data_IF_654760561850
#
_entry.id   IF_654760561850
#
_cell.length_a   1.000
_cell.length_b   1.000
_cell.length_c   1.000
_cell.angle_alpha   90.00
_cell.angle_beta   90.00
_cell.angle_gamma   90.00
#
_symmetry.space_group_name_H-M   'P 1'
#
loop_
_entity.id
_entity.type
_entity.pdbx_description
1 polymer ?
#
# COMPACT_ATOMS: atom_id res chain seq x y z
N UNK A 1 -16.13 78.24 65.97
CA UNK A 1 -16.80 77.76 65.43
C UNK A 1 -15.93 77.31 64.09
N UNK A 2 -15.02 76.93 64.22
CA UNK A 2 -14.02 76.21 63.16
C UNK A 2 -14.04 74.37 63.05
N UNK A 3 -14.85 73.59 64.24
CA UNK A 3 -14.69 72.65 64.12
C UNK A 3 -15.75 71.65 63.26
N UNK A 4 -17.05 72.53 62.99
CA UNK A 4 -17.94 72.43 61.62
C UNK A 4 -17.34 72.08 60.45
N UNK A 5 -16.49 73.00 60.16
CA UNK A 5 -15.39 73.19 58.44
C UNK A 5 -14.99 71.95 58.56
N UNK A 6 -14.27 71.25 59.34
CA UNK A 6 -13.02 70.27 58.68
C UNK A 6 -13.93 69.39 58.81
N UNK A 7 -15.17 68.85 59.49
CA UNK A 7 -16.11 67.59 58.98
C UNK A 7 -16.45 67.51 57.73
N UNK A 8 -17.11 68.54 57.39
CA UNK A 8 -17.56 68.51 55.53
C UNK A 8 -16.74 68.29 54.98
N UNK A 9 -15.41 68.67 54.76
CA UNK A 9 -14.31 68.66 53.85
C UNK A 9 -13.41 67.15 54.10
N UNK A 10 -13.82 66.52 55.02
CA UNK A 10 -13.37 65.58 55.66
C UNK A 10 -14.79 64.23 54.90
N UNK A 11 -15.74 64.41 54.56
CA UNK A 11 -16.53 63.87 54.13
C UNK A 11 -16.85 64.11 52.70
N UNK A 12 -16.88 65.32 52.19
CA UNK A 12 -16.34 65.36 50.62
C UNK A 12 -15.28 64.72 50.25
N UNK A 13 -14.13 64.55 50.72
CA UNK A 13 -12.86 64.18 50.28
C UNK A 13 -13.33 62.31 50.58
N UNK A 14 -13.53 62.06 51.35
CA UNK A 14 -14.17 59.87 51.25
C UNK A 14 -14.92 60.23 50.16
N UNK A 15 -16.04 61.36 49.75
CA UNK A 15 -16.74 60.71 48.94
C UNK A 15 -16.53 61.10 47.48
N UNK A 16 -15.43 61.33 47.19
CA UNK A 16 -14.49 61.77 46.20
C UNK A 16 -13.87 60.42 46.06
N UNK A 17 -12.86 59.70 46.85
CA UNK A 17 -12.55 58.84 46.87
C UNK A 17 -13.22 57.59 46.50
N UNK A 18 -14.17 57.56 47.04
CA UNK A 18 -15.58 56.28 47.31
C UNK A 18 -16.06 56.41 45.72
N UNK A 19 -16.17 57.76 44.95
CA UNK A 19 -16.63 57.90 43.44
C UNK A 19 -15.17 57.43 42.62
N UNK A 20 -13.94 57.81 42.72
CA UNK A 20 -12.92 57.03 42.10
C UNK A 20 -13.00 55.88 42.38
N UNK A 21 -13.08 55.30 43.34
CA UNK A 21 -13.09 53.60 43.28
C UNK A 21 -14.23 52.94 43.02
N UNK A 22 -15.24 53.62 42.41
CA UNK A 22 -16.30 53.01 41.51
C UNK A 22 -15.86 52.93 40.17
N UNK A 23 -15.49 54.57 40.11
CA UNK A 23 -15.27 54.68 38.84
C UNK A 23 -13.86 53.64 38.20
N UNK A 24 -12.70 53.18 38.70
CA UNK A 24 -11.95 52.14 39.05
C UNK A 24 -12.50 50.66 38.63
N UNK A 25 -13.30 50.09 39.56
CA UNK A 25 -13.72 48.98 39.48
C UNK A 25 -14.67 48.58 38.15
N UNK A 26 -15.65 50.08 37.38
CA UNK A 26 -16.12 49.86 36.95
C UNK A 26 -15.57 49.69 35.48
N UNK A 27 -14.15 50.53 35.57
CA UNK A 27 -13.82 49.64 34.27
C UNK A 27 -12.87 49.25 34.41
N UNK A 28 -12.50 48.20 35.45
CA UNK A 28 -11.79 47.04 35.56
C UNK A 28 -12.85 45.89 35.05
N UNK A 29 -14.57 46.36 35.55
CA UNK A 29 -15.22 44.97 34.82
C UNK A 29 -15.66 45.29 33.81
N UNK A 30 -15.37 46.10 33.14
CA UNK A 30 -15.35 46.52 30.98
C UNK A 30 -14.16 45.68 30.72
N UNK A 31 -13.22 46.27 31.30
CA UNK A 31 -11.73 45.06 30.85
C UNK A 31 -12.00 43.62 30.79
N UNK A 32 -13.26 43.17 32.08
CA UNK A 32 -12.89 41.67 32.31
C UNK A 32 -13.64 41.33 30.81
N UNK A 33 -15.12 42.09 31.24
CA UNK A 33 -15.80 41.67 30.08
C UNK A 33 -15.45 41.91 28.67
N UNK A 34 -14.34 42.37 28.16
CA UNK A 34 -14.09 42.62 26.62
C UNK A 34 -12.64 41.41 26.64
N UNK A 35 -12.15 41.00 28.17
CA UNK A 35 -11.03 39.91 28.06
C UNK A 35 -11.98 38.46 27.65
N UNK A 36 -13.16 38.44 28.13
CA UNK A 36 -13.95 37.35 28.24
C UNK A 36 -14.73 37.09 26.60
N UNK A 37 -15.33 38.06 26.49
CA UNK A 37 -15.70 38.11 24.38
C UNK A 37 -14.31 37.66 23.90
N UNK A 38 -12.58 38.41 23.93
CA UNK A 38 -11.97 37.81 23.60
C UNK A 38 -11.29 36.41 23.62
N UNK A 39 -11.91 35.48 24.58
CA UNK A 39 -11.20 34.43 24.81
C UNK A 39 -12.48 33.54 24.03
N UNK A 40 -13.67 33.89 24.43
CA UNK A 40 -14.77 33.15 23.24
C UNK A 40 -14.29 32.80 21.97
N UNK A 41 -14.39 34.40 21.58
CA UNK A 41 -13.55 33.85 19.98
C UNK A 41 -12.11 33.08 19.68
N UNK A 42 -11.59 34.03 20.52
CA UNK A 42 -10.45 32.14 20.28
C UNK A 42 -10.55 30.78 20.18
N UNK A 43 -11.71 30.71 21.28
CA UNK A 43 -12.52 28.82 21.43
C UNK A 43 -12.85 28.67 20.63
N UNK A 44 -13.79 29.76 19.74
CA UNK A 44 -14.63 29.54 18.57
C UNK A 44 -13.36 29.07 17.17
N UNK A 45 -12.45 29.73 17.17
CA UNK A 45 -11.78 29.81 16.34
C UNK A 45 -10.58 28.39 16.76
N UNK A 46 -10.15 28.03 18.09
CA UNK A 46 -9.54 26.56 17.63
C UNK A 46 -10.26 26.05 17.40
N UNK A 47 -11.92 25.42 18.17
CA UNK A 47 -12.47 24.61 17.73
C UNK A 47 -12.54 24.61 16.38
N UNK A 48 -12.68 25.21 15.27
CA UNK A 48 -12.60 25.46 13.85
C UNK A 48 -11.39 24.96 13.29
N UNK A 49 -9.83 25.53 14.02
CA UNK A 49 -8.96 24.88 13.50
C UNK A 49 -8.46 23.07 13.86
N UNK A 50 -9.04 22.54 14.94
CA UNK A 50 -9.21 21.43 15.27
C UNK A 50 -9.92 20.27 14.32
N UNK A 51 -10.81 20.75 13.66
CA UNK A 51 -12.20 20.21 12.90
C UNK A 51 -11.37 20.41 11.91
N UNK A 52 -10.69 21.05 11.22
CA UNK A 52 -10.35 21.37 10.09
C UNK A 52 -8.73 20.15 9.98
N UNK A 53 -7.92 20.59 11.21
CA UNK A 53 -6.85 19.59 11.18
C UNK A 53 -7.17 17.77 11.15
N UNK A 54 -8.52 17.67 11.58
CA UNK A 54 -9.45 15.70 11.80
C UNK A 54 -9.51 15.78 10.38
N UNK A 55 -9.89 16.86 9.61
CA UNK A 55 -10.28 16.45 8.29
C UNK A 55 -8.96 16.61 7.53
N UNK A 56 -8.21 17.34 8.06
CA UNK A 56 -6.53 17.04 6.41
C UNK A 56 -6.57 15.39 6.85
N UNK A 57 -6.14 14.98 8.35
CA UNK A 57 -5.81 14.17 8.40
C UNK A 57 -6.49 13.09 7.99
N UNK A 58 -7.94 12.97 8.01
CA UNK A 58 -8.66 11.81 7.52
C UNK A 58 -8.10 11.66 5.77
N UNK A 59 -8.31 13.55 5.16
CA UNK A 59 -7.96 13.32 3.97
C UNK A 59 -6.68 12.86 3.43
N UNK A 60 -5.71 12.68 4.39
CA UNK A 60 -4.49 12.61 4.42
C UNK A 60 -4.25 11.11 3.98
N UNK A 61 -4.75 10.15 5.30
CA UNK A 61 -4.48 8.66 5.52
C UNK A 61 -5.87 8.21 4.01
N UNK A 62 -6.50 8.62 3.70
CA UNK A 62 -7.06 7.90 2.35
C UNK A 62 -6.19 7.96 1.33
N UNK A 63 -5.64 9.33 1.39
CA UNK A 63 -4.88 9.40 0.10
C UNK A 63 -3.30 8.28 -0.19
N UNK A 64 -2.82 8.26 1.59
CA UNK A 64 -2.13 7.12 1.66
C UNK A 64 -2.09 5.91 1.11
N UNK A 65 -3.91 5.55 1.96
CA UNK A 65 -4.43 3.98 1.48
C UNK A 65 -4.30 3.75 -0.06
N UNK A 66 -4.34 4.87 -0.63
CA UNK A 66 -4.64 4.70 -2.10
C UNK A 66 -3.71 4.58 -3.08
N UNK A 67 -2.45 5.44 -1.72
CA UNK A 67 -1.03 5.22 -2.55
C UNK A 67 -0.14 4.25 -2.54
N UNK A 68 -0.73 2.98 -1.33
CA UNK A 68 -0.14 2.14 -0.56
C UNK A 68 -0.79 1.16 -2.00
N UNK A 69 -1.78 1.13 -1.80
CA UNK A 69 -2.75 0.13 -2.64
C UNK A 69 -2.35 -0.06 -4.57
N UNK A 70 -2.38 1.50 -4.66
CA UNK A 70 -1.70 1.39 -6.23
C UNK A 70 -0.20 1.17 -6.72
N UNK A 71 0.51 1.26 -5.45
CA UNK A 71 1.94 1.15 -5.66
C UNK A 71 2.12 -0.10 -5.74
N UNK A 72 2.95 -0.16 -7.42
CA UNK A 72 3.49 -1.38 -7.54
C UNK A 72 4.81 -1.91 -7.04
N UNK A 73 5.01 -3.01 -7.60
CA UNK A 73 6.16 -3.73 -7.07
C UNK A 73 7.71 -2.98 -6.51
N UNK A 74 8.44 -3.09 -5.54
CA UNK A 74 10.07 -2.28 -5.60
C UNK A 74 10.85 -3.36 -6.46
N UNK A 75 11.99 -2.55 -7.24
CA UNK A 75 12.84 -3.25 -7.82
C UNK A 75 13.60 -5.17 -7.57
N UNK A 76 13.64 -4.63 -5.89
CA UNK A 76 13.76 -5.49 -4.77
C UNK A 76 12.86 -7.19 -5.07
N UNK A 77 11.65 -6.47 -5.09
CA UNK A 77 10.36 -7.54 -5.51
C UNK A 77 10.50 -8.04 -6.46
N UNK A 78 10.47 -7.41 -7.50
CA UNK A 78 10.26 -8.20 -9.20
C UNK A 78 11.69 -8.98 -8.80
N UNK A 79 12.90 -8.53 -8.56
CA UNK A 79 14.15 -9.90 -8.75
C UNK A 79 13.41 -10.83 -7.64
N UNK A 80 12.77 -10.64 -6.70
CA UNK A 80 12.79 -11.89 -5.96
C UNK A 80 11.80 -12.82 -7.12
N UNK A 81 10.45 -12.14 -7.14
CA UNK A 81 9.62 -12.89 -8.52
C UNK A 81 10.21 -13.34 -9.61
N UNK A 82 11.00 -12.89 -10.39
CA UNK A 82 11.89 -13.32 -11.50
C UNK A 82 12.65 -14.62 -10.84
N UNK A 83 13.42 -13.97 -9.74
CA UNK A 83 13.96 -15.59 -9.34
C UNK A 83 13.11 -16.79 -8.86
N UNK A 84 12.42 -16.59 -7.96
CA UNK A 84 11.51 -17.76 -8.25
C UNK A 84 10.40 -18.00 -8.88
N UNK A 85 10.15 -17.42 -10.12
CA UNK A 85 10.07 -18.03 -11.46
C UNK A 85 10.67 -18.32 -12.03
N UNK A 86 12.12 -18.59 -11.87
CA UNK A 86 13.44 -19.20 -12.61
C UNK A 86 13.15 -20.98 -12.13
N UNK A 87 12.78 -20.41 -10.54
CA UNK A 87 13.05 -21.65 -10.12
C UNK A 87 12.09 -22.81 -10.07
N UNK A 88 11.03 -22.52 -10.17
CA UNK A 88 9.86 -23.01 -10.55
C UNK A 88 9.76 -23.57 -11.85
N UNK A 89 10.03 -22.63 -12.94
CA UNK A 89 10.53 -23.32 -14.37
C UNK A 89 11.26 -24.17 -14.38
N UNK A 90 12.07 -24.52 -13.47
CA UNK A 90 13.54 -25.12 -13.24
C UNK A 90 13.04 -26.18 -12.76
N UNK A 91 11.83 -26.37 -11.69
CA UNK A 91 11.32 -28.00 -11.25
C UNK A 91 10.32 -28.60 -11.95
N UNK A 92 9.69 -27.71 -12.63
CA UNK A 92 8.46 -28.06 -13.78
C UNK A 92 9.16 -28.35 -14.64
N UNK A 93 10.24 -27.99 -15.85
CA UNK A 93 10.79 -28.78 -16.62
C UNK A 93 11.64 -29.92 -16.09
N UNK A 94 12.01 -30.47 -14.67
CA UNK A 94 12.23 -31.66 -14.50
C UNK A 94 10.96 -32.61 -14.36
N UNK A 95 10.15 -32.17 -13.96
CA UNK A 95 8.89 -33.03 -13.47
C UNK A 95 8.03 -33.51 -14.89
N UNK A 96 8.26 -32.65 -16.08
CA UNK A 96 7.83 -32.49 -17.45
C UNK A 96 8.35 -33.60 -18.05
N UNK A 97 9.49 -34.31 -18.05
CA UNK A 97 10.33 -34.82 -18.97
C UNK A 97 10.90 -35.98 -18.03
N UNK A 98 10.06 -36.97 -18.37
CA UNK A 98 10.33 -38.65 -18.17
C UNK A 98 11.68 -39.28 -18.37
N UNK A 99 12.70 -38.90 -18.86
CA UNK A 99 13.69 -39.51 -19.33
C UNK A 99 14.80 -38.56 -19.64
N UNK A 100 15.87 -38.48 -19.35
CA UNK A 100 16.96 -37.93 -19.64
C UNK A 100 16.76 -36.81 -21.25
N UNK A 101 17.22 -35.90 -21.26
CA UNK A 101 16.86 -35.20 -22.56
C UNK A 101 18.52 -34.07 -22.55
N UNK A 102 18.09 -33.60 -24.37
CA UNK A 102 19.94 -32.73 -24.07
C UNK A 102 19.46 -31.54 -23.21
N UNK A 103 20.47 -31.12 -23.11
CA UNK A 103 20.32 -29.23 -22.31
C UNK A 103 19.62 -28.73 -23.14
N UNK A 104 20.14 -28.39 -24.34
CA UNK A 104 19.43 -27.64 -25.20
C UNK A 104 17.63 -27.95 -24.74
N UNK A 105 17.55 -28.86 -25.05
CA UNK A 105 15.94 -29.09 -24.68
C UNK A 105 15.35 -28.90 -23.76
N UNK A 106 15.86 -29.37 -22.55
CA UNK A 106 15.55 -28.51 -21.41
C UNK A 106 15.94 -27.27 -20.93
N UNK A 107 16.52 -26.50 -21.54
CA UNK A 107 16.79 -25.08 -21.42
C UNK A 107 15.39 -24.58 -22.14
N UNK A 108 15.29 -24.82 -23.27
CA UNK A 108 14.58 -24.35 -24.14
C UNK A 108 12.65 -24.55 -23.30
N UNK A 109 12.80 -26.01 -23.27
CA UNK A 109 11.23 -25.79 -22.34
C UNK A 109 11.46 -25.25 -21.34
N UNK A 110 12.21 -25.30 -20.43
CA UNK A 110 12.35 -24.76 -19.17
C UNK A 110 12.17 -22.72 -19.33
N UNK A 111 12.56 -22.43 -20.71
CA UNK A 111 12.21 -21.11 -20.53
C UNK A 111 10.62 -21.19 -21.26
N UNK A 112 9.88 -22.08 -22.34
CA UNK A 112 8.69 -21.53 -22.17
C UNK A 112 7.67 -22.10 -21.48
N UNK A 113 8.17 -23.03 -20.08
CA UNK A 113 7.12 -23.14 -18.98
C UNK A 113 7.20 -22.36 -18.21
N UNK A 114 8.51 -21.03 -18.26
CA UNK A 114 9.11 -19.85 -17.68
C UNK A 114 7.86 -18.71 -18.22
N UNK A 115 7.57 -18.53 -19.36
CA UNK A 115 6.86 -17.72 -19.99
C UNK A 115 5.42 -18.06 -19.80
N UNK A 116 5.31 -19.39 -19.20
CA UNK A 116 3.72 -20.37 -19.25
C UNK A 116 3.11 -19.44 -17.47
N UNK A 117 4.11 -19.58 -17.14
CA UNK A 117 4.16 -19.22 -15.52
C UNK A 117 3.94 -17.66 -15.37
N UNK A 118 4.15 -16.67 -16.21
CA UNK A 118 4.12 -14.89 -15.91
C UNK A 118 2.97 -14.73 -16.50
N UNK A 119 2.45 -15.78 -17.43
CA UNK A 119 1.33 -15.48 -18.07
C UNK A 119 0.26 -15.60 -17.03
N UNK A 120 0.56 -17.34 -16.05
CA UNK A 120 -0.49 -17.33 -14.78
C UNK A 120 -0.62 -16.20 -13.81
N UNK A 121 0.77 -15.70 -13.57
CA UNK A 121 0.57 -14.71 -12.60
C UNK A 121 -0.40 -13.58 -12.96
N UNK A 122 0.24 -12.99 -14.22
CA UNK A 122 -0.64 -11.66 -14.95
C UNK A 122 -1.72 -11.42 -15.20
N UNK A 123 -2.58 -13.06 -15.51
CA UNK A 123 -3.63 -13.76 -14.97
C UNK A 123 -4.30 -13.14 -13.63
N UNK A 124 -3.69 -14.03 -12.89
CA UNK A 124 -4.52 -14.28 -11.47
C UNK A 124 -4.10 -12.62 -10.61
N UNK A 125 -3.37 -11.51 -11.11
CA UNK A 125 -3.04 -10.81 -10.00
C UNK A 125 -3.67 -9.46 -11.26
N UNK A 126 -4.19 -9.98 -11.89
CA UNK A 126 -4.86 -8.41 -13.26
C UNK A 126 -4.12 -7.49 -13.58
N UNK A 127 -2.61 -8.18 -14.05
CA UNK A 127 -1.49 -7.40 -14.13
C UNK A 127 -0.95 -7.71 -15.72
N UNK A 128 -0.66 -6.23 -16.16
CA UNK A 128 -0.10 -6.00 -17.77
C UNK A 128 1.28 -6.82 -17.40
N UNK A 129 2.24 -6.96 -16.51
CA UNK A 129 3.19 -7.48 -16.54
C UNK A 129 3.62 -7.92 -15.13
N UNK A 130 4.22 -8.88 -14.51
CA UNK A 130 4.84 -9.46 -13.44
C UNK A 130 5.22 -8.06 -12.19
N UNK A 131 5.69 -7.07 -13.06
CA UNK A 131 6.38 -5.75 -12.19
C UNK A 131 5.29 -4.64 -11.95
N UNK A 132 4.33 -4.88 -12.84
CA UNK A 132 3.30 -3.88 -12.70
C UNK A 132 1.84 -4.64 -11.39
N UNK A 133 2.27 -6.06 -10.90
CA UNK A 133 1.47 -6.31 -9.83
C UNK A 133 2.10 -5.33 -8.25
N UNK A 134 0.80 -5.47 -7.68
CA UNK A 134 0.63 -4.38 -6.30
C UNK A 134 1.83 -4.75 -5.32
N UNK A 135 2.50 -3.63 -4.72
CA UNK A 135 3.17 -4.38 -3.70
C UNK A 135 3.02 -4.65 -2.38
N UNK A 136 1.21 -5.00 -2.36
CA UNK A 136 0.89 -5.06 -1.48
C UNK A 136 0.77 -6.20 -1.38
N UNK A 137 0.51 -6.73 -2.70
CA UNK A 137 0.19 -8.33 -3.33
C UNK A 137 1.30 -9.10 -3.67
N UNK A 138 2.70 -8.63 -2.83
CA UNK A 138 3.97 -9.47 -3.36
C UNK A 138 4.18 -10.50 -2.96
N UNK A 139 3.63 -11.29 -1.45
CA UNK A 139 4.01 -12.03 -0.50
C UNK A 139 2.73 -13.43 -0.89
N UNK A 140 1.75 -12.83 -1.65
CA UNK A 140 0.48 -13.90 -2.03
C UNK A 140 1.25 -14.66 -3.64
N UNK A 141 1.88 -13.43 -4.58
CA UNK A 141 2.22 -13.51 -5.78
C UNK A 141 3.73 -14.75 -5.14
N UNK A 142 4.16 -14.44 -4.74
CA UNK A 142 5.14 -15.52 -4.36
C UNK A 142 5.06 -16.25 -3.58
N UNK A 143 3.53 -16.54 -2.71
CA UNK A 143 3.29 -18.44 -2.63
C UNK A 143 2.68 -18.35 -3.86
N UNK A 144 2.17 -18.36 -4.85
CA UNK A 144 0.80 -18.51 -5.98
C UNK A 144 1.81 -19.18 -6.67
N UNK A 145 3.43 -18.56 -7.50
CA UNK A 145 4.05 -19.35 -8.05
C UNK A 145 5.35 -20.56 -7.66
N UNK A 146 4.89 -20.33 -6.69
CA UNK A 146 5.28 -21.86 -5.59
C UNK A 146 4.40 -22.96 -5.58
N UNK A 147 3.04 -22.29 -5.83
CA UNK A 147 1.88 -23.37 -5.66
C UNK A 147 1.53 -23.83 -7.26
N UNK A 148 2.17 -23.18 -8.35
CA UNK A 148 2.04 -23.24 -9.65
C UNK A 148 2.43 -24.77 -9.57
N UNK A 149 1.93 -25.65 -10.52
CA UNK A 149 1.79 -27.02 -11.28
C UNK A 149 1.77 -27.30 -12.89
N UNK A 150 2.20 -28.28 -13.57
CA UNK A 150 2.01 -28.29 -14.57
C UNK A 150 1.02 -28.36 -15.19
N UNK A 151 -0.59 -28.90 -14.48
CA UNK A 151 -1.65 -28.74 -15.05
C UNK A 151 -1.98 -27.33 -14.25
N UNK A 152 -1.94 -26.24 -14.15
CA UNK A 152 -2.38 -24.84 -14.07
C UNK A 152 -2.09 -24.26 -15.07
N UNK A 153 -1.15 -24.48 -15.92
CA UNK A 153 -0.28 -24.05 -16.84
C UNK A 153 -1.24 -24.31 -18.26
N UNK A 154 -1.35 -23.52 -19.22
CA UNK A 154 -2.23 -23.35 -20.35
C UNK A 154 -1.51 -24.41 -21.16
N UNK A 155 -2.99 -25.26 -22.04
CA UNK A 155 -2.01 -26.27 -22.58
C UNK A 155 -1.03 -26.44 -23.54
N UNK A 156 -0.98 -24.99 -24.52
CA UNK A 156 0.18 -25.13 -25.30
C UNK A 156 1.69 -25.13 -24.73
N UNK A 157 1.79 -24.65 -23.29
CA UNK A 157 3.00 -24.91 -22.50
C UNK A 157 3.12 -26.54 -22.48
N UNK A 158 2.25 -27.20 -22.26
CA UNK A 158 2.65 -28.84 -21.91
C UNK A 158 2.85 -28.97 -23.14
N UNK A 159 2.66 -28.58 -24.54
CA UNK A 159 3.28 -29.62 -25.74
C UNK A 159 4.62 -28.86 -25.74
N UNK A 160 5.23 -30.09 -26.64
CA UNK A 160 6.62 -29.31 -27.33
C UNK A 160 6.42 -28.23 -28.41
N UNK A 161 6.62 -27.22 -28.77
CA UNK A 161 7.13 -26.14 -29.53
C UNK A 161 7.86 -27.07 -30.58
N UNK A 162 7.66 -26.34 -32.34
CA UNK A 162 8.45 -27.09 -33.19
C UNK A 162 10.05 -27.34 -33.04
N UNK A 163 10.52 -25.83 -32.68
CA UNK A 163 11.52 -25.77 -31.97
C UNK A 163 12.53 -26.62 -31.33
N UNK A 164 11.36 -27.18 -30.25
CA UNK A 164 11.50 -28.11 -29.70
C UNK A 164 12.04 -29.88 -30.12
N UNK A 165 10.87 -29.72 -30.99
CA UNK A 165 10.87 -30.88 -31.93
C UNK A 165 11.89 -31.50 -32.44
N UNK A 166 12.04 -30.12 -33.20
CA UNK A 166 13.73 -30.14 -34.52
C UNK A 166 15.14 -30.68 -33.62
N UNK A 167 15.16 -30.11 -31.87
CA UNK A 167 16.15 -30.27 -31.74
C UNK A 167 16.19 -31.70 -30.71
N UNK A 168 14.90 -32.01 -30.44
CA UNK A 168 14.90 -33.63 -29.76
C UNK A 168 15.67 -34.86 -31.22
N UNK A 169 14.76 -34.15 -32.41
CA UNK A 169 15.13 -35.09 -33.91
C UNK A 169 16.63 -34.67 -34.23
N UNK A 170 16.81 -33.78 -34.22
CA UNK A 170 18.87 -33.36 -34.28
C UNK A 170 19.45 -34.00 -33.54
N UNK A 171 19.00 -34.51 -32.18
CA UNK A 171 19.88 -35.38 -30.86
C UNK A 171 19.01 -36.86 -31.43
N UNK A 172 18.59 -37.28 -32.17
CA UNK A 172 18.02 -38.24 -31.82
C UNK A 172 17.29 -38.63 -30.73
N UNK A 173 16.77 -38.04 -29.87
CA UNK A 173 16.25 -38.47 -28.54
C UNK A 173 14.43 -38.77 -28.88
N UNK A 174 14.54 -39.65 -27.99
CA UNK A 174 12.94 -40.55 -27.99
C UNK A 174 12.45 -40.20 -26.51
N UNK A 175 11.64 -38.55 -26.48
CA UNK A 175 10.88 -37.40 -25.18
C UNK A 175 10.25 -38.56 -25.26
N UNK A 176 9.84 -38.59 -23.57
CA UNK A 176 9.06 -38.88 -22.95
C UNK A 176 8.53 -38.01 -22.04
N UNK A 177 7.35 -37.26 -21.99
CA UNK A 177 6.40 -36.71 -20.91
C UNK A 177 5.70 -36.91 -20.41
N UNK A 178 5.25 -36.00 -19.04
CA UNK A 178 4.35 -36.16 -18.80
C UNK A 178 2.56 -36.56 -19.02
N UNK A 179 2.78 -35.90 -20.12
CA UNK A 179 1.11 -35.73 -21.07
C UNK A 179 1.58 -36.72 -22.22
N UNK A 180 2.94 -37.55 -22.54
CA UNK A 180 2.55 -38.30 -23.39
C UNK A 180 1.58 -39.39 -22.81
N UNK A 181 0.45 -39.75 -23.81
CA UNK A 181 -0.78 -40.57 -23.68
C UNK A 181 0.30 -42.02 -24.13
N UNK A 182 0.38 -43.28 -23.71
CA UNK A 182 1.27 -44.15 -24.12
C UNK A 182 0.06 -44.46 -24.99
N UNK A 183 0.03 -44.62 -26.42
CA UNK A 183 -0.58 -44.93 -27.57
C UNK A 183 -0.38 -46.81 -27.50
N UNK A 184 -0.31 -47.58 -26.37
CA UNK A 184 -0.44 -49.00 -25.90
C UNK A 184 -1.58 -49.37 -25.32
N UNK A 185 -2.91 -48.46 -25.05
CA UNK A 185 -3.97 -48.81 -24.61
C UNK A 185 -4.97 -48.48 -24.95
N UNK A 186 -5.23 -48.72 -26.51
CA UNK A 186 -6.27 -48.65 -27.26
C UNK A 186 -5.84 -49.62 -28.64
N UNK A 187 -5.84 -50.98 -27.68
CA UNK A 187 -6.11 -52.55 -29.13
C UNK A 187 -6.92 -53.00 -28.47
#
# INVERSE_FOLDING_TARGET
MSNFNNNEINKNNELELFKRQIEQSNKQGEFIAKAFDEIIEIKGYVENLADEAKSINAKTNDRLEDLENTKTLLNGEAKKIKSQVMKRAYLLANHYFKNPVSNELFHKKRIHLQTGIYKKINENFDAITYTTIRHIDFDEAMNYISSIELVDLPFNYLKLTDKQKEIAEKNNEKVITLFSVDSREIG
#
